data_IF_969924079966
#
_entry.id   IF_969924079966
#
_cell.length_a   1.000
_cell.length_b   1.000
_cell.length_c   1.000
_cell.angle_alpha   90.00
_cell.angle_beta   90.00
_cell.angle_gamma   90.00
#
_symmetry.space_group_name_H-M   'P 1'
#
loop_
_entity.id
_entity.type
_entity.pdbx_description
1 polymer ?
#
# COMPACT_ATOMS: atom_id res chain seq x y z
N UNK A 1 20.93 12.36 9.81
CA UNK A 1 19.91 12.97 11.69
C UNK A 1 18.47 13.15 11.22
N UNK A 2 17.96 11.90 11.18
CA UNK A 2 16.84 11.97 11.36
C UNK A 2 15.94 12.38 13.25
N UNK A 3 15.20 13.32 12.73
CA UNK A 3 14.22 13.81 13.65
C UNK A 3 13.07 12.52 13.98
N UNK A 4 12.64 11.65 14.76
CA UNK A 4 11.82 10.80 15.11
C UNK A 4 10.73 11.92 15.67
N UNK A 5 9.37 11.99 15.16
CA UNK A 5 8.87 12.88 15.83
C UNK A 5 8.06 11.79 17.42
N UNK A 6 8.31 12.14 18.16
CA UNK A 6 7.80 11.37 19.62
C UNK A 6 6.10 12.10 20.07
N UNK A 7 5.51 11.08 19.56
CA UNK A 7 3.93 11.20 20.20
C UNK A 7 4.02 10.51 21.43
N UNK A 8 3.87 11.56 22.56
CA UNK A 8 4.21 11.56 24.71
C UNK A 8 2.54 11.15 24.19
N UNK A 9 1.73 9.95 25.05
CA UNK A 9 0.74 9.29 24.99
C UNK A 9 1.23 9.41 27.10
N UNK A 10 0.06 9.81 27.52
CA UNK A 10 -0.09 9.88 29.19
C UNK A 10 -1.21 8.55 29.07
N UNK A 11 -0.55 7.60 29.62
CA UNK A 11 -1.67 5.90 29.62
C UNK A 11 -1.96 6.12 31.33
N UNK A 12 -3.10 5.83 31.50
CA UNK A 12 -3.40 5.34 32.77
C UNK A 12 -4.13 3.82 32.29
N UNK A 13 -3.95 2.98 33.10
CA UNK A 13 -4.12 1.94 33.18
C UNK A 13 -5.19 1.23 32.93
N UNK A 14 -5.46 0.05 31.93
CA UNK A 14 -5.62 -1.29 32.11
C UNK A 14 -5.43 -2.34 31.11
N UNK A 15 -4.62 -3.13 31.63
CA UNK A 15 -4.03 -4.06 30.81
C UNK A 15 -4.93 -5.32 31.34
N UNK A 16 -6.17 -5.47 29.75
CA UNK A 16 -6.47 -6.98 29.30
C UNK A 16 -5.44 -6.79 27.93
N UNK A 17 -4.72 -7.55 27.30
CA UNK A 17 -4.20 -8.39 26.52
C UNK A 17 -5.60 -9.30 25.59
N UNK A 18 -6.77 -8.47 25.58
CA UNK A 18 -7.29 -8.38 24.25
C UNK A 18 -7.35 -8.06 22.87
N UNK A 19 -6.62 -8.71 22.16
CA UNK A 19 -6.75 -8.52 20.82
C UNK A 19 -8.24 -7.75 20.45
N UNK A 20 -7.46 -6.27 20.07
CA UNK A 20 -8.41 -5.57 19.62
C UNK A 20 -8.82 -6.07 18.45
N UNK A 21 -10.17 -6.48 18.13
CA UNK A 21 -10.38 -6.67 16.78
C UNK A 21 -10.20 -5.87 15.73
N UNK A 22 -9.54 -5.93 14.36
CA UNK A 22 -8.90 -4.75 13.55
C UNK A 22 -10.24 -4.76 12.80
N UNK A 23 -10.77 -3.73 12.89
CA UNK A 23 -12.08 -3.26 11.61
C UNK A 23 -12.04 -3.47 11.05
N UNK A 24 -12.72 -3.81 9.85
CA UNK A 24 -12.34 -3.58 8.18
C UNK A 24 -12.67 -2.15 7.62
N UNK A 25 -13.61 -1.21 8.14
CA UNK A 25 -13.79 -0.01 8.11
C UNK A 25 -13.98 0.65 9.13
N UNK A 26 -12.96 1.44 8.85
CA UNK A 26 -13.04 3.20 9.73
C UNK A 26 -14.19 3.98 9.16
N UNK A 27 -15.19 4.51 10.04
CA UNK A 27 -15.85 5.86 9.73
C UNK A 27 -15.04 6.79 10.49
N UNK A 28 -14.80 7.79 9.39
CA UNK A 28 -14.12 9.27 10.34
C UNK A 28 -15.26 10.00 9.99
N UNK A 29 -15.87 10.75 11.08
CA UNK A 29 -16.54 11.81 11.12
C UNK A 29 -16.60 13.17 11.47
N UNK A 30 -16.12 13.90 10.82
CA UNK A 30 -15.38 15.30 11.81
C UNK A 30 -16.82 16.25 12.13
N UNK A 31 -16.42 16.66 13.15
CA UNK A 31 -17.48 17.16 14.39
C UNK A 31 -17.16 18.18 15.01
N UNK A 32 -17.96 19.42 15.11
CA UNK A 32 -18.01 20.58 15.87
C UNK A 32 -19.45 20.77 15.73
N UNK A 33 -19.73 21.17 16.95
CA UNK A 33 -21.29 22.17 17.34
C UNK A 33 -22.70 21.80 16.29
N UNK A 34 -22.93 20.47 16.41
CA UNK A 34 -23.71 20.01 15.70
C UNK A 34 -24.46 18.98 16.16
N UNK A 35 -25.46 19.29 17.29
CA UNK A 35 -25.99 18.37 18.35
C UNK A 35 -26.54 17.55 17.52
N UNK A 36 -28.03 18.17 17.03
CA UNK A 36 -28.79 17.60 15.96
C UNK A 36 -28.40 16.85 14.92
N UNK A 37 -27.74 17.30 14.35
CA UNK A 37 -26.53 16.39 13.12
C UNK A 37 -26.02 15.09 13.62
N UNK A 38 -25.94 15.45 14.91
CA UNK A 38 -25.13 13.77 15.33
C UNK A 38 -25.92 13.02 15.89
N UNK A 39 -26.98 13.43 16.37
CA UNK A 39 -28.43 12.20 16.73
C UNK A 39 -28.80 11.85 16.01
N UNK A 40 -29.32 12.68 14.50
CA UNK A 40 -29.58 12.29 13.37
C UNK A 40 -28.89 10.95 12.96
N UNK A 41 -27.63 10.90 12.81
CA UNK A 41 -26.71 10.24 12.04
C UNK A 41 -26.42 9.31 13.03
N UNK A 42 -26.17 9.05 14.03
CA UNK A 42 -26.32 8.27 15.43
C UNK A 42 -27.20 7.22 15.20
N UNK A 43 -28.60 7.65 15.50
CA UNK A 43 -29.49 7.08 15.29
C UNK A 43 -29.57 6.30 13.70
N UNK A 44 -29.75 6.68 12.83
CA UNK A 44 -29.94 6.39 11.35
C UNK A 44 -28.68 5.41 11.05
N UNK A 45 -26.97 6.04 11.40
CA UNK A 45 -26.55 4.93 10.75
C UNK A 45 -26.56 3.66 11.79
N UNK A 46 -26.99 3.21 12.79
CA UNK A 46 -27.18 2.02 13.52
C UNK A 46 -27.86 1.41 12.49
N UNK A 47 -29.08 2.10 11.75
CA UNK A 47 -30.15 0.90 11.09
C UNK A 47 -29.66 0.78 9.65
N UNK A 48 -28.24 2.00 9.01
CA UNK A 48 -27.76 1.56 8.16
C UNK A 48 -26.64 0.42 8.33
N UNK A 49 -26.37 0.55 9.37
CA UNK A 49 -24.80 -0.56 9.46
C UNK A 49 -25.11 -1.83 10.41
N UNK A 50 -26.88 -2.24 10.05
CA UNK A 50 -27.23 -3.16 11.01
C UNK A 50 -26.90 -4.61 10.65
N UNK A 51 -26.89 -4.57 9.05
CA UNK A 51 -26.08 -5.94 8.68
C UNK A 51 -24.89 -6.17 8.67
N UNK A 52 -23.91 -5.52 9.04
CA UNK A 52 -22.81 -5.32 9.43
C UNK A 52 -22.20 -6.08 10.87
N UNK A 53 -21.07 -7.26 11.43
CA UNK A 53 -20.80 -7.59 12.63
C UNK A 53 -20.36 -6.34 13.03
N UNK A 54 -20.69 -5.72 14.23
CA UNK A 54 -19.88 -4.52 15.18
C UNK A 54 -18.40 -4.73 15.23
N UNK A 55 -18.23 -5.82 14.57
CA UNK A 55 -16.40 -5.74 15.12
C UNK A 55 -15.91 -5.86 13.82
N UNK A 56 -16.67 -5.02 12.57
CA UNK A 56 -16.04 -5.25 11.35
C UNK A 56 -16.09 -4.32 11.39
N UNK A 57 -16.40 -2.72 11.74
CA UNK A 57 -16.56 -1.56 11.76
C UNK A 57 -15.99 -1.07 12.60
N UNK A 58 -15.91 0.34 12.82
CA UNK A 58 -15.43 1.47 13.83
C UNK A 58 -16.54 2.72 13.41
N UNK A 59 -16.84 3.61 14.10
CA UNK A 59 -17.63 5.04 13.81
C UNK A 59 -16.52 5.93 14.64
N UNK A 60 -15.70 6.88 14.06
CA UNK A 60 -15.09 7.71 15.35
C UNK A 60 -15.52 9.19 14.68
N UNK A 61 -16.30 9.56 15.57
CA UNK A 61 -16.62 11.32 15.78
C UNK A 61 -15.39 11.88 16.10
N UNK A 62 -14.73 12.75 15.48
CA UNK A 62 -13.44 13.79 15.19
C UNK A 62 -14.01 14.84 15.57
N UNK A 63 -13.88 15.37 17.04
CA UNK A 63 -14.44 16.32 17.73
C UNK A 63 -13.43 17.89 17.74
N UNK A 64 -13.11 18.52 17.47
CA UNK A 64 -12.41 19.63 17.49
C UNK A 64 -13.14 20.40 18.37
N UNK A 65 -12.28 20.40 19.82
CA UNK A 65 -12.79 20.63 21.06
C UNK A 65 -12.23 22.75 20.92
N UNK A 66 -11.16 22.99 20.65
CA UNK A 66 -10.63 24.30 20.21
C UNK A 66 -11.78 25.31 19.65
N UNK A 67 -11.51 26.98 20.04
CA UNK A 67 -12.14 27.97 19.26
C UNK A 67 -11.68 28.12 18.29
N UNK A 68 -11.08 27.31 17.46
CA UNK A 68 -10.08 28.27 16.29
C UNK A 68 -11.29 28.30 14.76
N UNK A 69 -11.58 28.51 14.07
CA UNK A 69 -12.06 27.91 13.01
C UNK A 69 -11.88 26.81 12.50
N UNK A 70 -13.33 26.15 12.19
CA UNK A 70 -13.38 24.68 12.04
C UNK A 70 -12.12 23.93 10.91
N UNK A 71 -11.66 22.92 11.36
CA UNK A 71 -10.30 22.06 10.10
C UNK A 71 -11.31 21.14 9.78
N UNK A 72 -12.16 21.21 8.90
CA UNK A 72 -13.28 19.78 8.59
C UNK A 72 -11.61 19.00 8.04
N UNK A 73 -10.82 19.26 6.86
CA UNK A 73 -9.90 18.60 6.49
C UNK A 73 -8.58 17.44 7.33
N UNK A 74 -8.42 18.93 8.68
CA UNK A 74 -7.78 18.46 9.62
C UNK A 74 -8.12 17.48 10.10
N UNK A 75 -9.60 17.46 10.86
CA UNK A 75 -9.78 16.34 11.58
C UNK A 75 -10.73 15.23 10.79
N UNK A 76 -10.89 15.19 9.33
CA UNK A 76 -10.76 13.90 8.71
C UNK A 76 -8.94 13.47 8.79
N UNK A 77 -8.15 13.94 8.50
CA UNK A 77 -6.04 13.33 8.86
C UNK A 77 -6.20 13.13 10.02
N UNK A 78 -6.58 14.06 11.31
CA UNK A 78 -6.34 13.27 12.81
C UNK A 78 -6.69 12.14 12.78
N UNK A 79 -8.24 11.91 12.38
CA UNK A 79 -9.18 10.65 12.52
C UNK A 79 -8.28 9.41 12.19
N UNK A 80 -7.93 9.48 10.74
CA UNK A 80 -6.62 8.98 10.11
C UNK A 80 -5.59 8.70 11.19
N UNK A 81 -5.48 9.08 11.96
CA UNK A 81 -3.75 9.08 12.27
C UNK A 81 -4.25 8.47 13.41
N UNK A 82 -5.22 8.77 14.36
CA UNK A 82 -6.05 8.30 15.22
C UNK A 82 -5.77 6.72 15.43
N UNK A 83 -6.82 6.48 13.87
CA UNK A 83 -6.76 4.51 13.51
C UNK A 83 -5.59 4.04 13.36
N UNK A 84 -4.62 4.84 12.86
CA UNK A 84 -3.45 4.63 12.66
C UNK A 84 -2.50 4.40 13.45
N UNK A 85 -2.62 4.86 14.85
CA UNK A 85 -1.56 5.22 16.03
C UNK A 85 -2.54 3.73 16.68
N UNK A 86 -3.65 3.54 16.91
CA UNK A 86 -4.35 2.62 17.27
C UNK A 86 -4.16 1.22 16.92
N UNK A 87 -4.37 0.97 15.60
CA UNK A 87 -4.06 0.02 14.63
C UNK A 87 -2.84 -0.08 14.01
N UNK A 88 -0.88 0.45 14.09
CA UNK A 88 0.18 0.17 13.45
C UNK A 88 0.27 -0.65 12.60
N UNK A 89 -0.19 -2.30 12.78
CA UNK A 89 0.41 -2.84 11.68
C UNK A 89 -0.68 -3.51 10.99
N UNK A 90 -2.13 -2.70 10.95
CA UNK A 90 -3.11 -3.05 9.93
C UNK A 90 -4.30 -2.09 9.14
N UNK A 91 -3.45 -0.60 9.83
CA UNK A 91 -4.29 0.53 9.49
C UNK A 91 -4.34 0.75 7.67
N UNK A 92 -3.17 0.03 7.54
CA UNK A 92 -3.13 0.06 5.80
C UNK A 92 -4.05 -0.82 4.99
N UNK A 93 -4.32 -2.16 5.70
CA UNK A 93 -5.45 -2.37 4.85
C UNK A 93 -6.43 -2.65 5.35
N UNK A 94 -7.08 -1.35 6.78
CA UNK A 94 -8.45 -0.77 6.84
C UNK A 94 -9.45 -0.25 5.44
N UNK A 95 -10.31 -0.04 5.07
CA UNK A 95 -11.07 0.79 4.58
C UNK A 95 -11.50 1.73 5.21
N UNK A 96 -10.74 3.30 4.92
CA UNK A 96 -11.08 4.54 5.86
C UNK A 96 -12.43 4.97 5.35
N UNK A 97 -13.41 5.57 5.45
CA UNK A 97 -14.41 6.02 5.04
C UNK A 97 -14.87 7.14 5.70
N UNK A 98 -15.37 8.34 4.83
CA UNK A 98 -15.17 9.43 5.20
C UNK A 98 -16.18 10.32 5.27
N UNK A 99 -17.31 10.96 5.75
CA UNK A 99 -18.58 10.96 5.48
C UNK A 99 -18.88 12.05 6.22
N UNK A 100 -19.14 12.71 6.07
CA UNK A 100 -19.68 14.27 7.11
C UNK A 100 -21.31 13.63 7.92
N UNK A 101 -21.43 14.65 9.14
CA UNK A 101 -22.28 14.19 10.49
C UNK A 101 -23.59 14.78 9.70
N UNK A 102 -23.86 15.79 8.21
CA UNK A 102 -25.38 16.04 8.43
C UNK A 102 -25.74 14.70 7.37
N UNK A 103 -24.60 13.75 6.93
CA UNK A 103 -25.40 12.80 5.24
C UNK A 103 -25.55 11.14 5.42
N UNK A 104 -25.95 10.53 5.18
CA UNK A 104 -26.52 9.19 5.76
C UNK A 104 -27.07 8.70 4.59
N UNK A 105 -26.65 7.25 3.94
CA UNK A 105 -27.85 6.63 3.54
C UNK A 105 -29.16 6.53 3.73
N UNK A 106 -30.33 6.35 2.65
CA UNK A 106 -31.78 6.24 2.81
C UNK A 106 -32.03 4.98 3.55
N UNK A 107 -31.23 3.61 3.10
CA UNK A 107 -31.31 1.96 3.46
C UNK A 107 -30.27 2.00 3.43
N UNK A 108 -29.91 0.52 4.37
CA UNK A 108 -29.38 -0.44 4.11
C UNK A 108 -28.45 -1.24 2.63
N UNK A 109 -27.41 -1.41 2.55
CA UNK A 109 -26.69 -1.87 1.62
C UNK A 109 -26.78 -1.17 0.14
N UNK A 110 -27.38 0.52 0.25
CA UNK A 110 -27.38 1.51 -0.59
C UNK A 110 -25.96 1.97 -1.18
N UNK A 111 -25.05 1.82 -0.27
CA UNK A 111 -23.14 1.96 -0.31
C UNK A 111 -22.64 0.90 0.28
N UNK A 112 -21.68 0.46 -1.24
CA UNK A 112 -20.91 -1.01 -0.63
C UNK A 112 -19.17 0.10 -0.27
N UNK A 113 -19.12 0.26 1.71
CA UNK A 113 -18.42 1.29 1.51
C UNK A 113 -16.80 0.47 1.29
N UNK A 114 -16.73 -1.05 1.68
CA UNK A 114 -15.64 -1.49 1.50
C UNK A 114 -14.77 -1.11 0.03
N UNK A 115 -13.21 -1.13 0.10
CA UNK A 115 -12.65 -0.92 -1.27
C UNK A 115 -11.64 -1.79 -1.25
N UNK A 116 -10.51 -1.38 -2.04
CA UNK A 116 -9.40 -2.80 -2.79
C UNK A 116 -7.92 -1.62 -2.84
N UNK A 117 -6.80 -1.52 -2.90
CA UNK A 117 -6.06 -1.06 -2.96
C UNK A 117 -5.96 -0.68 -4.53
N UNK A 118 -5.52 0.56 -4.64
CA UNK A 118 -5.44 1.55 -5.71
C UNK A 118 -6.94 2.05 -6.52
N UNK A 119 -8.09 1.94 -5.29
CA UNK A 119 -9.19 2.20 -5.62
C UNK A 119 -9.85 3.25 -4.58
N UNK A 120 -10.59 4.14 -5.01
CA UNK A 120 -11.21 5.13 -4.03
C UNK A 120 -12.68 5.24 -4.70
N UNK A 121 -13.38 5.02 -4.03
CA UNK A 121 -15.04 4.86 -3.88
C UNK A 121 -15.45 6.15 -3.66
N UNK A 122 -16.39 7.02 -4.50
CA UNK A 122 -17.18 8.22 -4.42
C UNK A 122 -18.37 8.02 -4.31
N UNK A 123 -19.13 8.13 -3.57
CA UNK A 123 -20.46 7.39 -2.72
C UNK A 123 -21.41 8.38 -3.13
N UNK A 124 -21.05 9.85 -2.43
CA UNK A 124 -22.19 10.96 -2.55
C UNK A 124 -21.54 12.21 -2.93
N UNK A 125 -22.16 13.34 -3.57
CA UNK A 125 -21.36 14.60 -3.48
C UNK A 125 -21.44 15.55 -5.37
N UNK A 126 -20.42 15.63 -5.33
CA UNK A 126 -19.91 16.64 -6.27
C UNK A 126 -18.71 15.53 -7.50
N UNK A 127 -18.69 15.75 -8.87
CA UNK A 127 -17.90 14.90 -9.48
C UNK A 127 -16.14 15.39 -9.67
N UNK A 128 -16.40 16.59 -9.68
CA UNK A 128 -15.06 17.58 -9.42
C UNK A 128 -14.23 17.53 -8.18
N UNK A 129 -14.69 17.02 -7.09
CA UNK A 129 -14.32 16.69 -5.37
C UNK A 129 -14.83 15.34 -4.42
N UNK A 130 -14.05 15.29 -3.97
CA UNK A 130 -13.99 14.18 -2.80
C UNK A 130 -15.02 14.65 -1.89
N UNK A 131 -16.16 15.33 -1.59
CA UNK A 131 -16.77 15.18 -0.80
C UNK A 131 -17.75 14.41 -0.43
N UNK A 132 -18.85 14.55 0.66
CA UNK A 132 -19.55 14.17 0.93
C UNK A 132 -19.37 12.43 1.62
N UNK A 133 -19.26 11.77 0.80
CA UNK A 133 -18.72 10.48 1.43
C UNK A 133 -18.18 9.66 0.57
N UNK A 134 -17.16 9.25 0.39
CA UNK A 134 -16.10 8.11 -0.18
C UNK A 134 -15.15 7.65 0.96
N UNK A 135 -14.55 5.90 0.11
CA UNK A 135 -13.51 5.74 0.81
C UNK A 135 -12.52 5.03 -0.14
N UNK A 136 -11.56 5.17 1.25
CA UNK A 136 -10.15 4.94 0.87
C UNK A 136 -8.81 3.66 1.42
N UNK A 137 -8.01 3.21 1.03
CA UNK A 137 -7.28 1.76 1.70
C UNK A 137 -6.82 2.73 2.48
N UNK A 138 -6.37 2.52 3.82
CA UNK A 138 -5.35 3.68 4.79
C UNK A 138 -3.90 3.83 4.14
N UNK A 139 -3.63 2.84 3.51
CA UNK A 139 -2.26 2.62 2.58
C UNK A 139 -2.52 4.13 1.24
N UNK A 140 -3.51 3.83 0.50
CA UNK A 140 -3.83 4.95 -0.40
C UNK A 140 -3.57 6.09 0.19
N UNK A 141 -4.33 6.34 1.23
CA UNK A 141 -5.01 7.76 1.79
C UNK A 141 -3.29 8.38 2.25
N UNK A 142 -2.64 7.44 3.41
CA UNK A 142 -1.08 8.01 3.36
C UNK A 142 -0.87 8.26 2.51
N UNK A 143 -0.55 7.28 1.28
CA UNK A 143 0.07 7.82 0.16
C UNK A 143 0.27 9.53 -0.94
N UNK A 144 -1.26 9.56 -0.26
CA UNK A 144 -1.63 10.85 -1.39
C UNK A 144 -1.54 12.18 0.05
N UNK A 145 -0.90 12.29 0.96
CA UNK A 145 -0.38 13.24 2.25
C UNK A 145 -1.80 13.71 2.79
N UNK A 146 -3.05 12.78 2.63
CA UNK A 146 -4.35 13.64 2.87
C UNK A 146 -4.86 14.94 2.21
N UNK A 147 -5.98 15.33 3.48
CA UNK A 147 -6.55 16.52 3.14
C UNK A 147 -5.36 17.65 3.18
N UNK A 148 -5.79 18.63 2.65
CA UNK A 148 -5.31 19.97 3.17
C UNK A 148 -6.01 20.46 4.60
N UNK A 149 -5.46 20.52 5.71
CA UNK A 149 -5.35 21.54 6.91
C UNK A 149 -6.09 22.89 7.04
N UNK A 150 -7.07 22.99 5.87
CA UNK A 150 -7.46 24.79 5.57
C UNK A 150 -8.00 25.03 6.89
N UNK A 151 -8.55 25.83 7.37
CA UNK A 151 -9.34 26.74 8.06
C UNK A 151 -10.34 27.30 8.15
N UNK A 152 -10.62 27.99 6.54
CA UNK A 152 -11.62 28.12 5.91
C UNK A 152 -12.40 26.75 5.23
N UNK A 153 -13.93 27.34 5.06
CA UNK A 153 -14.75 26.50 4.54
C UNK A 153 -14.13 25.99 2.85
N UNK A 154 -14.39 24.85 2.54
CA UNK A 154 -14.41 24.97 0.44
C UNK A 154 -12.96 24.69 0.16
N UNK A 155 -12.82 23.82 -0.78
CA UNK A 155 -11.44 23.68 -1.67
C UNK A 155 -10.87 22.37 -1.09
N UNK A 156 -10.94 22.15 0.30
CA UNK A 156 -9.96 20.76 0.41
C UNK A 156 -10.38 19.30 0.10
N UNK A 157 -12.04 19.59 0.01
CA UNK A 157 -12.06 17.95 -0.69
C UNK A 157 -11.94 18.32 -2.17
N UNK A 158 -11.73 19.05 -3.15
CA UNK A 158 -11.20 19.42 -4.58
C UNK A 158 -9.58 18.89 -4.20
N UNK A 159 -8.93 19.43 -3.35
CA UNK A 159 -7.44 19.37 -3.17
C UNK A 159 -7.32 17.91 -3.44
N UNK A 160 -8.00 17.02 -2.26
CA UNK A 160 -8.12 15.66 -1.96
C UNK A 160 -8.06 14.79 -3.23
N UNK A 161 -9.24 15.01 -4.13
CA UNK A 161 -9.29 14.19 -5.40
C UNK A 161 -8.37 14.80 -6.31
N UNK A 162 -7.56 15.71 -6.25
CA UNK A 162 -6.31 15.94 -7.34
C UNK A 162 -5.57 15.17 -6.63
N UNK A 163 -5.09 15.06 -5.39
CA UNK A 163 -3.66 14.32 -4.49
C UNK A 163 -4.49 13.05 -4.98
N UNK A 164 -5.63 12.37 -4.90
CA UNK A 164 -5.74 10.89 -5.32
C UNK A 164 -5.22 10.48 -6.79
N UNK A 165 -5.95 11.47 -7.84
CA UNK A 165 -5.26 11.45 -8.89
C UNK A 165 -3.91 11.59 -9.20
N UNK A 166 -3.23 12.45 -8.58
CA UNK A 166 -1.61 12.72 -9.00
C UNK A 166 -0.88 11.20 -7.95
N UNK A 167 -1.14 10.83 -7.04
CA UNK A 167 -0.97 9.72 -6.56
C UNK A 167 -1.01 8.00 -7.51
N UNK A 168 -1.85 8.45 -9.12
CA UNK A 168 -2.42 7.68 -9.70
C UNK A 168 -2.96 6.28 -9.48
N UNK A 169 -4.06 6.59 -8.63
CA UNK A 169 -5.20 6.26 -7.71
C UNK A 169 -6.06 6.48 -8.65
N UNK A 170 -7.23 5.18 -8.87
CA UNK A 170 -8.72 5.90 -9.38
C UNK A 170 -9.93 6.10 -8.50
N UNK A 171 -10.75 6.74 -8.85
CA UNK A 171 -11.35 7.10 -8.44
C UNK A 171 -12.49 6.58 -9.65
N UNK A 172 -13.78 5.43 -8.74
CA UNK A 172 -14.69 4.84 -9.19
C UNK A 172 -15.89 5.18 -8.48
N UNK A 173 -16.91 5.62 -9.05
CA UNK A 173 -18.25 6.56 -9.59
C UNK A 173 -19.01 5.92 -9.55
N UNK A 174 -19.38 4.36 -9.62
CA UNK A 174 -20.21 3.01 -10.24
C UNK A 174 -21.54 3.38 -9.12
N UNK A 175 -21.07 3.20 -7.94
CA UNK A 175 -22.16 3.66 -6.69
C UNK A 175 -22.24 4.81 -6.15
N UNK A 176 -22.25 6.02 -7.30
CA UNK A 176 -22.42 7.62 -7.16
C UNK A 176 -23.78 7.76 -6.83
N UNK A 177 -23.86 9.10 -6.28
CA UNK A 177 -25.03 9.66 -6.00
C UNK A 177 -24.98 11.12 -6.10
N UNK A 178 -25.28 11.95 -6.86
CA UNK A 178 -25.36 13.40 -6.94
C UNK A 178 -25.79 14.12 -5.67
N UNK A 179 -25.15 15.33 -5.54
CA UNK A 179 -26.65 16.61 -4.59
C UNK A 179 -27.47 15.78 -4.96
N UNK A 180 -28.92 16.36 -3.76
CA UNK A 180 -30.12 16.03 -3.75
C UNK A 180 -30.78 14.79 -4.27
N UNK A 181 -29.54 13.63 -4.49
CA UNK A 181 -30.25 12.57 -4.44
C UNK A 181 -31.34 12.11 -3.26
N UNK A 182 -32.24 10.82 -3.50
CA UNK A 182 -33.20 10.96 -2.35
C UNK A 182 -32.48 9.34 -1.79
N UNK A 183 -31.37 9.06 -2.58
CA UNK A 183 -30.68 8.03 -2.03
C UNK A 183 -29.80 8.71 -0.80
N UNK A 184 -29.12 9.49 -0.26
CA UNK A 184 -28.78 9.88 0.45
C UNK A 184 -29.65 11.04 1.27
N UNK A 185 -30.22 10.90 2.36
CA UNK A 185 -30.59 11.57 3.40
C UNK A 185 -29.96 12.80 4.29
N UNK A 186 -29.66 13.96 3.17
CA UNK A 186 -28.69 15.00 4.09
C UNK A 186 -29.69 16.03 4.63
N UNK A 187 -28.85 16.26 5.96
CA UNK A 187 -29.64 17.42 6.55
C UNK A 187 -29.04 19.32 6.13
N UNK A 188 -29.78 20.08 5.39
CA UNK A 188 -29.00 21.17 5.54
C UNK A 188 -28.80 22.06 6.62
N UNK A 189 -27.25 22.84 6.52
CA UNK A 189 -26.97 23.85 7.28
C UNK A 189 -26.77 25.30 6.79
N UNK A 190 -27.23 26.28 6.91
CA UNK A 190 -27.12 27.51 6.65
C UNK A 190 -26.02 27.78 5.51
N UNK A 191 -26.90 29.29 4.75
CA UNK A 191 -25.88 29.61 3.47
C UNK A 191 -24.73 30.32 3.18
N UNK A 192 -24.34 30.38 4.95
CA UNK A 192 -23.37 31.51 4.96
C UNK A 192 -22.23 30.56 5.37
N UNK A 193 -20.91 30.76 4.50
CA UNK A 193 -19.61 30.48 4.41
C UNK A 193 -18.50 31.20 4.80
N UNK A 194 -17.73 30.90 5.72
CA UNK A 194 -16.45 31.88 5.95
C UNK A 194 -15.26 31.39 5.36
N UNK A 195 -15.07 32.16 4.32
CA UNK A 195 -13.95 31.73 3.34
C UNK A 195 -12.68 32.41 3.41
N UNK A 196 -11.81 31.74 2.73
CA UNK A 196 -10.48 32.49 2.91
C UNK A 196 -10.17 32.59 1.39
N UNK A 197 -9.55 33.81 1.12
CA UNK A 197 -9.00 34.12 -0.43
C UNK A 197 -8.08 33.19 -0.59
N UNK A 198 -6.51 33.37 0.41
CA UNK A 198 -5.67 32.66 0.03
C UNK A 198 -5.38 30.92 0.13
N UNK A 199 -6.50 30.82 1.21
CA UNK A 199 -6.73 29.11 0.86
C UNK A 199 -7.75 28.52 -0.76
N UNK A 200 -8.50 29.10 -1.16
CA UNK A 200 -8.95 29.16 -2.65
C UNK A 200 -7.56 29.17 -3.49
N UNK A 201 -6.81 30.72 -3.25
CA UNK A 201 -5.52 30.64 -4.48
C UNK A 201 -4.79 29.28 -4.23
N UNK A 202 -4.70 28.89 -3.16
CA UNK A 202 -4.00 27.70 -3.09
C UNK A 202 -4.25 26.22 -3.06
N UNK A 203 -5.84 26.04 -3.37
CA UNK A 203 -6.40 25.30 -4.35
C UNK A 203 -6.52 25.42 -5.57
N UNK A 204 -6.43 26.43 -6.19
CA UNK A 204 -6.86 26.84 -7.65
C UNK A 204 -5.56 26.60 -8.31
N UNK A 205 -3.86 26.95 -7.95
CA UNK A 205 -2.67 26.28 -8.20
C UNK A 205 -2.13 25.50 -7.75
N UNK A 206 -2.52 24.49 -7.13
CA UNK A 206 -1.98 23.57 -6.42
C UNK A 206 -0.71 23.39 -5.57
N UNK A 207 -0.65 24.33 -5.23
CA UNK A 207 0.46 24.92 -4.59
C UNK A 207 1.01 24.54 -3.52
N UNK A 208 0.08 23.81 -2.83
CA UNK A 208 0.11 23.55 -1.15
C UNK A 208 0.60 22.33 -0.70
N UNK A 209 1.86 22.12 -0.20
CA UNK A 209 2.12 20.46 0.53
C UNK A 209 1.55 20.24 1.77
N UNK A 210 0.53 21.12 2.43
CA UNK A 210 -0.02 20.93 3.73
C UNK A 210 -1.09 19.64 3.76
N UNK A 211 -0.83 18.68 4.68
CA UNK A 211 -1.64 17.81 5.15
C UNK A 211 -0.80 16.87 6.33
N UNK A 212 -1.04 15.29 5.91
CA UNK A 212 -0.89 14.24 6.96
C UNK A 212 0.50 14.94 7.73
N UNK A 213 1.27 15.30 6.90
CA UNK A 213 2.94 15.74 7.14
C UNK A 213 3.38 16.46 8.24
N UNK A 214 2.10 17.55 7.91
CA UNK A 214 2.54 19.18 8.28
C UNK A 214 1.14 19.26 9.61
N UNK A 215 0.45 18.23 10.21
CA UNK A 215 0.10 18.49 11.38
C UNK A 215 1.52 17.65 12.69
N UNK A 216 1.27 19.06 13.79
CA UNK A 216 2.26 18.62 14.65
C UNK A 216 1.74 19.24 16.05
N UNK A 217 2.01 19.25 17.16
CA UNK A 217 1.69 19.75 18.46
C UNK A 217 0.31 18.93 18.50
N UNK A 218 0.01 17.66 18.15
CA UNK A 218 -1.49 16.99 17.59
C UNK A 218 -1.71 16.16 19.23
N UNK A 219 -2.69 17.13 20.10
CA UNK A 219 -3.27 16.21 21.21
C UNK A 219 -4.61 15.51 20.94
N UNK A 220 -4.92 14.62 21.36
CA UNK A 220 -6.32 14.04 20.99
C UNK A 220 -6.26 13.10 22.07
N UNK A 221 -7.55 12.52 22.83
CA UNK A 221 -7.76 12.19 23.69
C UNK A 221 -9.41 10.67 23.20
N UNK A 222 -9.14 9.90 22.77
CA UNK A 222 -10.46 8.86 22.86
C UNK A 222 -11.48 9.35 24.18
N UNK A 223 -12.98 8.87 23.65
CA UNK A 223 -14.02 9.72 24.92
C UNK A 223 -15.23 8.80 24.59
N UNK A 224 -15.55 8.24 25.14
CA UNK A 224 -16.84 7.34 25.12
C UNK A 224 -17.97 8.01 25.47
N UNK A 225 -19.05 8.66 25.19
CA UNK A 225 -20.13 9.16 25.36
C UNK A 225 -21.46 8.33 24.65
N UNK A 226 -22.72 8.65 25.41
CA UNK A 226 -23.69 8.47 25.89
C UNK A 226 -24.63 7.10 24.50
N UNK A 227 -24.19 6.15 25.22
CA UNK A 227 -24.43 4.24 24.82
C UNK A 227 -23.77 4.18 23.54
N UNK A 228 -22.25 4.35 23.25
CA UNK A 228 -21.58 3.68 22.30
C UNK A 228 -20.84 4.48 21.76
N UNK A 229 -21.18 5.75 21.65
CA UNK A 229 -20.40 6.47 20.47
C UNK A 229 -19.10 7.12 20.79
N UNK A 230 -18.13 6.40 19.99
CA UNK A 230 -16.57 7.04 19.83
C UNK A 230 -16.13 8.20 19.60
N UNK A 231 -15.84 9.22 20.47
CA UNK A 231 -15.42 10.67 20.07
C UNK A 231 -13.49 10.05 20.04
N UNK A 232 -12.94 11.05 18.91
CA UNK A 232 -11.81 11.78 19.50
C UNK A 232 -11.76 13.02 19.65
N UNK A 233 -11.87 13.26 20.63
CA UNK A 233 -11.69 14.45 21.60
C UNK A 233 -10.57 15.32 21.21
N UNK A 234 -10.64 15.93 20.03
CA UNK A 234 -9.06 16.78 19.37
C UNK A 234 -8.93 18.12 20.44
N UNK A 235 -7.95 18.16 21.40
CA UNK A 235 -7.49 19.18 21.69
C UNK A 235 -6.81 20.63 21.67
N UNK A 236 -5.88 20.01 20.65
CA UNK A 236 -4.76 20.63 20.10
C UNK A 236 -4.52 20.22 18.85
N UNK A 237 -3.62 20.94 17.86
CA UNK A 237 -2.98 20.87 16.62
C UNK A 237 -2.42 21.83 15.87
N UNK A 238 -1.04 22.00 15.40
CA UNK A 238 -0.77 22.59 14.47
C UNK A 238 -0.72 22.60 13.02
N UNK A 239 -1.12 23.24 12.20
CA UNK A 239 -0.64 23.06 10.98
C UNK A 239 0.41 23.52 9.96
N UNK A 240 0.25 23.57 8.91
CA UNK A 240 1.52 24.32 8.13
C UNK A 240 1.25 25.95 8.17
N UNK A 241 -0.29 26.23 7.47
CA UNK A 241 -0.14 27.84 7.73
C UNK A 241 -1.50 27.77 9.22
N UNK A 242 -1.01 29.00 10.01
CA UNK A 242 -1.58 29.51 11.05
C UNK A 242 -2.98 30.21 10.98
N UNK A 243 -4.20 29.68 11.60
CA UNK A 243 -5.61 30.21 11.33
C UNK A 243 -5.32 31.62 11.35
N UNK A 244 -4.38 31.99 12.38
CA UNK A 244 -5.22 33.79 12.38
C UNK A 244 -4.13 34.37 11.07
N UNK A 245 -3.17 33.97 10.68
CA UNK A 245 -2.96 34.45 9.54
C UNK A 245 -3.99 34.73 8.04
N UNK A 246 -4.89 33.73 8.13
CA UNK A 246 -5.96 33.96 7.06
C UNK A 246 -6.47 35.42 7.25
N UNK A 247 -7.42 35.85 5.98
CA UNK A 247 -7.92 36.83 6.17
C UNK A 247 -9.94 36.08 5.94
N UNK A 248 -10.50 36.02 6.53
CA UNK A 248 -12.22 35.71 6.08
C UNK A 248 -12.87 36.34 6.25
N UNK A 249 -13.30 35.74 5.06
CA UNK A 249 -15.11 36.28 4.70
C UNK A 249 -16.03 35.67 4.53
N UNK A 250 -17.27 36.04 4.74
CA UNK A 250 -18.62 35.57 4.88
C UNK A 250 -19.32 35.71 3.56
N UNK A 251 -19.67 34.50 2.92
CA UNK A 251 -20.40 34.37 1.34
C UNK A 251 -21.08 33.57 1.48
N UNK A 252 -22.14 34.14 0.80
CA UNK A 252 -23.94 33.38 1.01
C UNK A 252 -23.61 32.52 -0.19
N UNK A 253 -23.60 31.15 -0.25
CA UNK A 253 -23.67 30.67 -1.31
C UNK A 253 -24.78 30.05 -2.26
N UNK A 254 -26.14 31.00 -2.16
CA UNK A 254 -26.97 31.45 -3.37
C UNK A 254 -26.57 32.47 -4.21
N UNK A 255 -26.11 33.37 -3.72
CA UNK A 255 -25.63 35.03 -4.48
C UNK A 255 -24.17 34.70 -5.47
N UNK A 256 -23.60 33.87 -4.79
CA UNK A 256 -21.96 33.73 -5.15
C UNK A 256 -21.72 32.18 -5.37
N UNK A 257 -21.46 31.49 -6.29
CA UNK A 257 -21.25 30.34 -6.30
C UNK A 257 -19.97 29.90 -6.73
N UNK A 258 -19.42 31.24 -7.04
CA UNK A 258 -17.64 30.82 -7.41
C UNK A 258 -17.26 31.79 -6.03
N UNK A 259 -16.23 32.13 -5.54
CA UNK A 259 -15.13 32.66 -4.90
C UNK A 259 -14.39 33.16 -6.29
N UNK A 260 -14.79 34.66 -5.98
CA UNK A 260 -14.39 35.57 -7.28
C UNK A 260 -12.73 36.29 -7.01
N UNK A 261 -11.75 35.76 -7.18
CA UNK A 261 -10.36 36.23 -6.99
C UNK A 261 -10.23 37.68 -7.81
N UNK A 262 -9.66 38.43 -6.64
CA UNK A 262 -9.60 39.80 -7.04
C UNK A 262 -8.43 39.58 -8.45
N UNK A 263 -9.23 40.66 -9.70
CA UNK A 263 -8.82 40.68 -11.15
C UNK A 263 -7.39 41.21 -11.18
N UNK A 264 -6.64 40.86 -10.65
CA UNK A 264 -4.97 41.10 -11.30
C UNK A 264 -4.90 41.13 -12.63
N UNK A 265 -4.67 41.91 -13.34
CA UNK A 265 -4.65 42.70 -14.42
C UNK A 265 -4.37 41.47 -15.66
N UNK A 266 -4.69 42.38 -16.94
CA UNK A 266 -4.48 40.70 -18.04
C UNK A 266 -2.99 40.11 -18.12
N UNK A 267 -2.33 41.20 -17.55
CA UNK A 267 -0.90 40.48 -17.36
C UNK A 267 -0.57 39.42 -16.86
N UNK A 268 -1.20 39.17 -15.57
CA UNK A 268 -1.34 38.30 -14.29
C UNK A 268 -1.98 36.74 -14.87
N UNK A 269 -3.02 37.04 -15.23
CA UNK A 269 -3.90 36.21 -15.69
C UNK A 269 -3.18 35.07 -16.75
N UNK A 270 -2.45 36.07 -17.87
CA UNK A 270 -1.22 35.03 -18.67
C UNK A 270 -0.30 34.62 -18.08
N UNK A 271 -0.43 35.43 -17.23
CA UNK A 271 1.32 34.43 -16.11
C UNK A 271 0.44 33.09 -15.09
N UNK A 272 -0.50 33.65 -14.78
CA UNK A 272 -1.19 32.25 -14.10
C UNK A 272 -1.67 31.20 -14.87
N UNK A 273 -1.73 31.27 -16.44
CA UNK A 273 -2.18 30.23 -17.40
C UNK A 273 -1.13 29.75 -17.68
N UNK A 274 0.23 30.45 -17.83
CA UNK A 274 1.54 30.05 -18.57
C UNK A 274 2.14 29.04 -17.03
N UNK A 275 1.49 29.73 -16.02
CA UNK A 275 2.37 28.79 -14.70
C UNK A 275 1.17 27.32 -14.57
N UNK A 276 -0.01 27.93 -14.87
CA UNK A 276 -1.05 26.41 -15.42
C UNK A 276 -0.52 25.56 -16.00
N UNK A 277 -0.08 26.23 -17.42
CA UNK A 277 0.47 24.97 -18.48
C UNK A 277 2.01 24.42 -18.09
N UNK A 278 2.67 25.32 -17.37
CA UNK A 278 4.36 24.83 -16.87
C UNK A 278 4.14 23.82 -15.40
N UNK A 279 3.20 24.05 -14.78
CA UNK A 279 3.08 23.57 -13.66
C UNK A 279 1.62 22.00 -13.87
N UNK A 280 1.11 21.99 -15.16
CA UNK A 280 0.28 20.62 -15.72
C UNK A 280 1.54 19.70 -16.17
N UNK A 281 2.34 20.63 -17.38
CA UNK A 281 3.58 20.21 -17.87
C UNK A 281 4.43 19.23 -16.47
N UNK A 282 5.02 19.95 -15.54
CA UNK A 282 6.03 19.29 -14.52
C UNK A 282 5.15 17.98 -14.11
N UNK A 283 3.55 18.26 -13.98
CA UNK A 283 3.23 16.96 -13.27
C UNK A 283 3.06 15.57 -14.42
N UNK A 284 2.86 15.80 -15.60
CA UNK A 284 3.02 14.85 -16.55
C UNK A 284 4.69 14.23 -16.95
N UNK A 285 5.11 15.52 -17.06
CA UNK A 285 6.85 14.92 -16.41
C UNK A 285 7.09 13.94 -15.16
N UNK A 286 6.86 14.46 -14.20
CA UNK A 286 7.15 13.60 -12.83
C UNK A 286 5.95 12.20 -13.11
N UNK A 287 5.04 12.68 -13.19
CA UNK A 287 4.08 11.27 -13.72
C UNK A 287 4.64 10.37 -15.12
N UNK A 288 5.73 10.43 -15.85
CA UNK A 288 6.19 9.66 -16.88
C UNK A 288 7.63 9.51 -16.26
N UNK A 289 8.21 9.94 -15.65
CA UNK A 289 9.33 9.74 -14.71
C UNK A 289 8.82 8.72 -13.89
N UNK A 290 7.93 8.45 -13.15
CA UNK A 290 7.78 7.70 -11.87
C UNK A 290 7.65 6.18 -13.06
N UNK A 291 6.88 6.44 -14.01
CA UNK A 291 6.25 5.20 -14.70
C UNK A 291 7.48 4.60 -15.45
N UNK A 292 8.68 5.61 -15.85
CA UNK A 292 9.61 4.88 -16.06
C UNK A 292 10.65 4.20 -14.93
N UNK A 293 10.80 4.83 -13.69
CA UNK A 293 11.47 4.14 -12.70
C UNK A 293 10.73 2.75 -12.30
N UNK A 294 9.17 2.58 -12.32
CA UNK A 294 8.48 1.42 -12.01
C UNK A 294 9.07 0.40 -13.48
N UNK A 295 9.32 0.88 -14.49
CA UNK A 295 9.41 0.08 -15.57
C UNK A 295 10.73 -0.36 -15.78
N UNK A 296 11.86 0.35 -15.09
CA UNK A 296 13.49 0.21 -14.37
C UNK A 296 13.22 -0.56 -13.56
N UNK A 297 12.37 -1.02 -12.49
CA UNK A 297 12.85 -1.52 -10.71
C UNK A 297 12.44 -2.73 -11.42
N UNK A 298 10.58 -3.28 -12.33
CA UNK A 298 10.31 -4.33 -12.94
C UNK A 298 11.58 -4.85 -13.98
N UNK A 299 12.33 -4.09 -14.79
CA UNK A 299 13.67 -5.04 -15.08
C UNK A 299 14.69 -5.32 -14.80
N UNK A 300 14.90 -4.61 -13.75
CA UNK A 300 16.21 -5.02 -12.96
C UNK A 300 15.66 -6.23 -11.89
N UNK A 301 14.04 -6.68 -11.42
CA UNK A 301 13.63 -7.88 -10.99
C UNK A 301 13.44 -9.09 -11.84
N UNK A 302 13.27 -8.79 -12.84
CA UNK A 302 12.99 -9.48 -14.27
C UNK A 302 14.86 -10.14 -14.36
N UNK A 303 15.55 -9.46 -14.67
CA UNK A 303 17.06 -9.86 -14.77
C UNK A 303 17.80 -10.71 -13.24
N UNK A 304 17.46 -9.87 -12.38
CA UNK A 304 17.90 -10.76 -11.28
C UNK A 304 17.22 -12.07 -11.10
N UNK A 305 15.81 -12.41 -11.62
CA UNK A 305 15.01 -13.53 -11.69
C UNK A 305 16.01 -14.52 -12.44
N UNK A 306 16.29 -13.99 -13.76
CA UNK A 306 16.86 -14.51 -14.49
C UNK A 306 18.06 -15.20 -14.29
N UNK A 307 18.72 -14.54 -13.63
CA UNK A 307 20.53 -14.81 -13.33
C UNK A 307 20.19 -16.06 -11.99
N UNK A 308 19.23 -15.33 -11.56
CA UNK A 308 19.33 -16.47 -9.84
C UNK A 308 18.64 -18.27 -10.69
N UNK A 309 17.76 -17.92 -11.72
CA UNK A 309 17.36 -19.57 -12.14
C UNK A 309 18.27 -19.70 -13.14
N UNK A 310 19.80 -18.82 -14.01
CA UNK A 310 20.28 -19.35 -14.39
C UNK A 310 21.34 -20.08 -13.34
N UNK A 311 22.01 -19.47 -12.20
CA UNK A 311 22.37 -20.09 -11.03
C UNK A 311 22.16 -21.62 -10.59
N UNK A 312 20.72 -21.80 -10.24
CA UNK A 312 19.94 -22.78 -10.15
C UNK A 312 20.08 -24.12 -11.36
N UNK A 313 20.20 -23.60 -12.49
CA UNK A 313 20.40 -24.54 -13.39
C UNK A 313 21.78 -25.03 -13.53
N UNK A 314 22.66 -24.18 -13.24
CA UNK A 314 24.42 -24.59 -13.28
C UNK A 314 24.58 -25.41 -11.91
N UNK A 315 24.26 -25.13 -11.01
CA UNK A 315 23.99 -26.24 -9.49
C UNK A 315 23.28 -27.72 -9.71
N UNK A 316 22.32 -27.27 -10.57
CA UNK A 316 21.67 -28.70 -10.87
C UNK A 316 22.15 -29.69 -12.10
N UNK A 317 23.30 -28.72 -12.84
CA UNK A 317 24.41 -29.64 -14.10
C UNK A 317 25.23 -29.94 -13.20
N UNK A 318 25.60 -29.44 -12.35
CA UNK A 318 26.95 -29.87 -11.77
C UNK A 318 26.96 -31.09 -10.36
N UNK A 319 25.67 -31.09 -10.11
CA UNK A 319 25.42 -32.29 -9.41
C UNK A 319 25.13 -33.23 -9.87
N UNK A 320 24.47 -33.19 -11.20
CA UNK A 320 24.50 -34.45 -12.00
C UNK A 320 25.52 -35.06 -12.56
N UNK A 321 26.73 -33.85 -13.07
CA UNK A 321 27.94 -34.96 -13.17
C UNK A 321 28.66 -35.41 -12.20
N UNK A 322 28.36 -34.74 -10.80
CA UNK A 322 28.86 -35.64 -9.67
C UNK A 322 28.46 -36.88 -9.51
N UNK A 323 27.29 -37.23 -9.59
CA UNK A 323 26.70 -38.27 -9.44
C UNK A 323 27.36 -39.13 -10.54
N UNK A 324 26.96 -38.64 -12.07
CA UNK A 324 27.99 -39.92 -12.82
C UNK A 324 29.33 -40.05 -13.08
N UNK A 325 29.95 -39.22 -11.71
CA UNK A 325 31.48 -39.29 -11.69
C UNK A 325 31.37 -40.34 -10.52
N UNK A 326 30.21 -40.62 -9.62
CA UNK A 326 30.64 -41.58 -8.13
C UNK A 326 29.73 -42.62 -8.84
N UNK A 327 29.13 -42.75 -9.93
CA UNK A 327 28.37 -44.31 -10.37
C UNK A 327 29.96 -44.52 -11.45
N UNK A 328 30.35 -44.01 -12.03
CA UNK A 328 31.38 -44.28 -12.76
C UNK A 328 32.50 -45.26 -12.09
N UNK A 329 32.58 -44.29 -10.36
CA UNK A 329 33.82 -44.95 -9.96
C UNK A 329 32.84 -46.16 -9.35
N UNK A 330 32.03 -46.25 -8.55
CA UNK A 330 31.85 -47.45 -8.08
C UNK A 330 31.10 -48.75 -9.13
N UNK A 331 31.16 -48.46 -10.45
CA UNK A 331 31.05 -49.15 -11.63
C UNK A 331 32.68 -49.73 -11.55
N UNK A 332 33.54 -48.92 -11.71
CA UNK A 332 35.15 -49.15 -11.67
C UNK A 332 35.41 -50.49 -10.81
N UNK A 333 35.14 -49.88 -9.57
CA UNK A 333 35.30 -50.89 -8.04
C UNK A 333 35.03 -52.19 -8.17
N UNK A 334 33.34 -52.40 -8.67
CA UNK A 334 32.66 -53.60 -8.79
C UNK A 334 33.65 -54.29 -9.70
N UNK A 335 34.20 -53.79 -11.01
CA UNK A 335 34.94 -54.63 -12.06
C UNK A 335 36.05 -55.22 -11.52
N UNK A 336 37.02 -54.41 -10.60
CA UNK A 336 38.03 -54.75 -9.60
C UNK A 336 37.86 -55.75 -9.29
N UNK A 337 36.97 -55.56 -8.16
CA UNK A 337 36.25 -56.50 -7.26
C UNK A 337 35.94 -58.04 -8.07
N UNK A 338 35.26 -57.99 -9.23
CA UNK A 338 35.04 -58.92 -9.83
C UNK A 338 36.60 -59.75 -10.56
N UNK A 339 37.51 -59.10 -11.12
CA UNK A 339 38.71 -59.37 -11.65
C UNK A 339 39.52 -60.30 -10.20
N UNK A 340 39.20 -59.55 -9.06
CA UNK A 340 40.24 -60.32 -8.35
C UNK A 340 39.59 -61.63 -7.46
N UNK A 341 38.21 -61.61 -7.60
CA UNK A 341 37.64 -62.68 -7.40
C UNK A 341 38.20 -64.00 -8.98
N UNK A 342 37.92 -63.32 -9.58
CA UNK A 342 38.43 -64.47 -10.86
C UNK A 342 39.75 -65.01 -10.59
N UNK A 343 40.70 -64.33 -10.27
CA UNK A 343 42.38 -64.74 -10.12
C UNK A 343 42.00 -65.40 -9.29
N UNK A 344 41.21 -64.90 -7.69
CA UNK A 344 41.35 -66.49 -6.60
C UNK A 344 40.78 -67.17 -6.77
N UNK A 345 39.61 -67.43 -7.45
CA UNK A 345 39.32 -68.73 -8.28
C UNK A 345 39.84 -69.49 -9.32
N UNK A 346 40.83 -69.25 -10.24
CA UNK A 346 41.64 -69.59 -10.78
C UNK A 346 43.13 -70.14 -10.18
N UNK A 347 43.32 -69.23 -9.04
CA UNK A 347 44.58 -69.61 -8.56
C UNK A 347 44.15 -71.10 -7.33
N UNK A 348 43.05 -71.41 -6.99
CA UNK A 348 42.02 -72.32 -6.30
C UNK A 348 42.20 -73.31 -7.06
N UNK A 349 41.90 -72.88 -8.33
CA UNK A 349 41.65 -74.09 -9.21
C UNK A 349 43.59 -74.92 -9.91
N UNK A 350 44.12 -74.32 -9.77
CA UNK A 350 45.86 -74.06 -10.03
C UNK A 350 46.21 -75.03 -8.76
N UNK A 351 45.67 -74.89 -7.80
CA UNK A 351 46.19 -75.87 -6.17
C UNK A 351 45.48 -77.14 -6.54
N UNK A 352 44.68 -77.29 -7.20
CA UNK A 352 43.81 -78.76 -7.50
C UNK A 352 44.20 -79.59 -8.02
N UNK A 353 45.23 -79.59 -9.40
CA UNK A 353 45.76 -80.34 -10.38
C UNK A 353 47.03 -80.92 -9.49
N UNK A 354 47.28 -82.22 -9.77
CA UNK A 354 48.07 -83.17 -8.68
C UNK A 354 48.80 -83.16 -10.30
N UNK A 355 50.22 -83.32 -9.50
CA UNK A 355 51.89 -83.32 -10.14
C UNK A 355 52.01 -84.01 -11.49
N UNK A 356 52.18 -83.78 -12.61
CA UNK A 356 52.68 -84.80 -13.68
C UNK A 356 54.41 -85.21 -13.06
N UNK A 357 54.41 -86.29 -13.66
CA UNK A 357 55.88 -86.99 -13.21
C UNK A 357 56.66 -86.51 -14.62
N UNK A 358 57.74 -86.26 -14.80
CA UNK A 358 59.10 -86.00 -15.41
C UNK A 358 59.09 -87.84 -15.83
N UNK A 359 59.07 -87.98 -17.22
CA UNK A 359 59.70 -89.28 -17.73
C UNK A 359 60.55 -88.47 -18.98
N UNK A 360 61.73 -89.19 -18.69
CA UNK A 360 63.28 -88.57 -19.64
C UNK A 360 63.01 -89.64 -21.04
N UNK A 361 63.55 -89.38 -21.67
CA UNK A 361 64.01 -89.61 -23.20
C UNK A 361 65.16 -88.98 -23.67
N UNK A 362 65.99 -89.89 -23.52
CA UNK A 362 67.43 -89.21 -24.65
C UNK A 362 67.29 -89.69 -26.18
N UNK A 363 67.67 -88.92 -27.63
CA UNK A 363 68.08 -89.13 -28.39
C UNK A 363 68.15 -88.13 -29.18
N UNK A 364 68.74 -87.61 -30.21
CA UNK A 364 69.30 -87.59 -31.62
C UNK A 364 69.71 -86.38 -32.07
N UNK A 365 70.56 -85.83 -32.93
CA UNK A 365 70.93 -85.28 -33.55
C UNK A 365 70.12 -84.77 -34.43
N UNK A 366 69.76 -83.25 -35.18
CA UNK A 366 70.24 -83.43 -36.76
C UNK A 366 69.79 -81.66 -36.57
N UNK A 367 70.61 -80.92 -37.43
CA UNK A 367 70.73 -79.52 -37.21
C UNK A 367 69.40 -79.11 -38.76
N UNK A 368 68.61 -78.54 -38.63
CA UNK A 368 68.21 -77.53 -39.84
C UNK A 368 68.17 -75.80 -39.65
N UNK A 369 68.69 -75.22 -40.58
CA UNK A 369 68.14 -73.85 -40.39
C UNK A 369 66.72 -73.84 -41.11
N UNK A 370 66.01 -72.74 -40.99
CA UNK A 370 65.34 -71.98 -41.85
C UNK A 370 64.93 -70.63 -41.09
N UNK A 371 65.53 -69.99 -41.92
CA UNK A 371 64.85 -68.02 -42.03
C UNK A 371 64.15 -68.41 -42.69
N UNK A 372 62.45 -66.96 -42.55
CA UNK A 372 61.84 -66.39 -43.58
C UNK A 372 61.25 -65.47 -42.39
N UNK A 373 61.35 -63.87 -42.03
CA UNK A 373 61.11 -62.98 -43.10
C UNK A 373 59.67 -62.68 -42.98
N UNK A 374 59.37 -61.45 -42.86
CA UNK A 374 58.40 -60.71 -43.15
C UNK A 374 57.59 -60.10 -41.44
N UNK A 375 57.67 -58.94 -41.76
CA UNK A 375 57.09 -57.45 -41.56
C UNK A 375 55.77 -57.76 -41.74
N UNK A 376 55.07 -56.80 -40.71
CA UNK A 376 54.65 -55.48 -40.25
C UNK A 376 53.58 -54.69 -39.63
N UNK A 377 53.10 -53.80 -38.46
CA UNK A 377 51.80 -53.66 -38.84
C UNK A 377 50.72 -53.72 -39.25
N UNK A 378 49.97 -53.80 -37.69
CA UNK A 378 49.30 -52.61 -37.49
C UNK A 378 49.20 -52.09 -36.82
#
# INVERSE_FOLDING_TARGET
MSAVNDVTNITNANNESGSSLVPKLAFIVPYRDRKEHLTFFSVYMKHVLSDYDPKDYTVRFVHQKDGRPFNRGGMKNIGFLAIKNEYPNDYKNITFVFNDVDTVPYDKNVIQYETRPGIVKHFYGVQFALGGIFSIKGADFEKTNGFPNFWAWGGEDNYMQHRVLQSGLKIDRRNFFPLQSPMILQMVEGIMRTISRSEAEMVFYKTTNDGLNTIRNLNYEFNIQDGDKCFIDVVNFDTAYNHASNTYEEQNIHDEKRIKFKSRGIASAAQDEKQRAQHQQQLLLAAEEHKMRQRQQQQQQQQQKMRLQQQQQQQQQMRLQQQQQQQMRLQQQQQQQQQQQQQQQQQQQQQQQPPQQQQQQRNGIVRTVRRINGRKLF
#
